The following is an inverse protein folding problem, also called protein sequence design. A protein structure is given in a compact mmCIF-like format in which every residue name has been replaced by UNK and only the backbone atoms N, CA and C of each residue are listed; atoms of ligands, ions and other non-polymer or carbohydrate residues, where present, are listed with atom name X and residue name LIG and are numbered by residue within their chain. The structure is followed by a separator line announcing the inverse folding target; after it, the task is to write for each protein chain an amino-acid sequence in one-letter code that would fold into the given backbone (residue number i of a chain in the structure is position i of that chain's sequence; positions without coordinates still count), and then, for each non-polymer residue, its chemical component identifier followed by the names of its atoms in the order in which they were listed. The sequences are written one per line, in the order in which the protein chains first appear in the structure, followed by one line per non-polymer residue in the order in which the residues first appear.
data_IF_768569705189
#
_entry.id   IF_768569705189
#
_cell.length_a   1.000
_cell.length_b   1.000
_cell.length_c   1.000
_cell.angle_alpha   90.00
_cell.angle_beta   90.00
_cell.angle_gamma   90.00
#
_symmetry.space_group_name_H-M   'P 1'
#
loop_
_entity.id
_entity.type
_entity.pdbx_description
1 polymer ?
#
# COMPACT_ATOMS: atom_id res chain seq x y z
N UNK A 1 4.61 -11.75 -9.19
CA UNK A 1 5.69 -11.67 -10.05
C UNK A 1 5.16 -10.50 -11.47
N UNK A 2 4.26 -9.57 -11.37
CA UNK A 2 3.89 -8.70 -11.51
C UNK A 2 5.32 -7.39 -12.24
N UNK A 3 6.35 -7.74 -11.23
CA UNK A 3 7.01 -6.57 -11.37
C UNK A 3 8.23 -7.68 -12.66
N UNK A 4 8.61 -8.85 -12.27
CA UNK A 4 9.28 -9.72 -13.20
C UNK A 4 8.74 -9.86 -14.80
N UNK A 5 7.54 -9.72 -14.65
CA UNK A 5 6.85 -9.50 -16.25
C UNK A 5 7.14 -7.85 -16.86
N UNK A 6 7.67 -7.29 -15.94
CA UNK A 6 8.10 -5.89 -16.23
C UNK A 6 8.72 -5.92 -18.02
N UNK A 7 8.02 -6.19 -19.28
CA UNK A 7 8.82 -6.00 -20.43
C UNK A 7 9.63 -4.85 -21.05
N UNK A 8 9.76 -4.00 -19.92
CA UNK A 8 10.53 -2.63 -19.62
C UNK A 8 11.58 -3.05 -19.31
N UNK A 9 11.83 -3.62 -18.06
CA UNK A 9 13.57 -3.32 -17.26
C UNK A 9 14.37 -4.62 -17.93
N UNK A 10 15.33 -4.42 -18.16
CA UNK A 10 16.19 -5.27 -18.55
C UNK A 10 16.38 -6.36 -17.41
N UNK A 11 16.75 -7.21 -17.38
CA UNK A 11 16.64 -9.08 -16.37
C UNK A 11 17.92 -8.52 -15.50
N UNK A 12 18.86 -8.22 -16.26
CA UNK A 12 20.29 -7.73 -15.59
C UNK A 12 20.11 -6.66 -14.74
N UNK A 13 19.36 -5.52 -14.54
CA UNK A 13 19.28 -4.41 -13.90
C UNK A 13 18.11 -4.87 -12.48
N UNK A 14 17.14 -5.54 -12.55
CA UNK A 14 16.35 -5.88 -12.10
C UNK A 14 16.71 -6.97 -10.49
N UNK A 15 18.18 -7.28 -10.74
CA UNK A 15 18.30 -8.58 -9.57
C UNK A 15 19.55 -7.75 -8.84
N UNK A 16 19.19 -7.62 -7.46
CA UNK A 16 19.72 -7.11 -6.21
C UNK A 16 18.80 -5.24 -6.29
N UNK A 17 17.94 -5.23 -6.97
CA UNK A 17 17.37 -4.02 -6.84
C UNK A 17 15.76 -4.36 -6.94
N UNK A 18 15.17 -5.83 -6.30
CA UNK A 18 14.08 -5.89 -6.04
C UNK A 18 14.53 -7.04 -4.78
N UNK A 19 13.40 -6.76 -3.55
CA UNK A 19 13.43 -7.70 -2.83
C UNK A 19 11.76 -8.64 -2.62
N UNK A 20 11.84 -9.49 -2.44
CA UNK A 20 10.93 -9.96 -2.45
C UNK A 20 10.98 -10.94 -0.98
N UNK A 21 9.85 -10.30 0.01
CA UNK A 21 9.00 -10.70 1.09
C UNK A 21 8.68 -12.11 1.22
N UNK A 22 8.84 -12.97 1.36
CA UNK A 22 7.32 -14.66 2.03
C UNK A 22 6.29 -13.51 3.03
N UNK A 23 5.33 -14.21 2.16
CA UNK A 23 4.24 -14.12 2.47
C UNK A 23 3.80 -14.15 3.87
N UNK A 24 3.41 -13.69 5.10
CA UNK A 24 3.61 -13.51 6.70
C UNK A 24 2.26 -12.76 7.08
N UNK A 25 1.48 -12.46 8.06
CA UNK A 25 0.96 -11.77 9.08
C UNK A 25 2.01 -10.71 8.81
N UNK A 26 2.00 -8.97 8.60
CA UNK A 26 3.02 -7.92 8.26
C UNK A 26 3.39 -8.13 9.82
N UNK A 27 2.67 -8.63 11.18
CA UNK A 27 2.72 -8.09 12.54
C UNK A 27 3.97 -8.76 13.08
N UNK A 28 4.11 -10.21 12.19
CA UNK A 28 5.22 -11.25 12.69
C UNK A 28 6.40 -11.09 11.73
N UNK A 29 6.22 -10.95 10.39
CA UNK A 29 7.21 -11.04 9.30
C UNK A 29 8.02 -9.73 9.58
N UNK A 30 6.96 -8.76 9.76
CA UNK A 30 7.67 -7.38 10.32
C UNK A 30 9.29 -7.27 10.85
N UNK A 31 9.04 -7.85 11.75
CA UNK A 31 10.22 -7.98 13.19
C UNK A 31 11.59 -9.05 12.38
N UNK A 32 11.28 -10.67 11.76
CA UNK A 32 11.85 -11.54 11.35
C UNK A 32 12.50 -11.06 10.11
N UNK A 33 11.65 -10.48 9.07
CA UNK A 33 12.15 -9.87 7.40
C UNK A 33 12.39 -9.26 7.35
N UNK A 34 11.33 -8.29 7.38
CA UNK A 34 11.05 -6.17 6.79
C UNK A 34 12.61 -5.77 7.51
N UNK A 35 12.63 -5.93 9.11
CA UNK A 35 13.64 -5.16 9.72
C UNK A 35 14.87 -5.52 8.97
N UNK A 36 15.48 -7.02 8.89
CA UNK A 36 16.79 -7.17 8.26
C UNK A 36 16.94 -6.88 6.67
N UNK A 37 15.68 -6.77 6.47
CA UNK A 37 15.89 -6.74 4.68
C UNK A 37 16.01 -4.87 4.60
N UNK A 38 15.03 -4.14 5.62
CA UNK A 38 15.62 -2.78 5.25
C UNK A 38 16.99 -2.34 6.15
N UNK A 39 17.59 -2.92 6.77
CA UNK A 39 18.89 -2.83 7.44
C UNK A 39 19.98 -3.08 6.53
N UNK A 40 19.48 -4.29 5.40
CA UNK A 40 20.69 -3.95 4.60
C UNK A 40 20.47 -3.45 3.57
N UNK A 41 19.21 -2.96 3.16
CA UNK A 41 18.98 -2.04 2.40
C UNK A 41 19.89 -0.73 2.52
N UNK A 42 19.62 -0.09 3.83
CA UNK A 42 20.45 1.10 4.34
C UNK A 42 21.76 1.32 4.45
N UNK A 43 22.46 -0.66 4.36
CA UNK A 43 24.07 -0.33 4.05
C UNK A 43 24.12 0.47 2.79
N UNK A 44 23.46 0.43 1.66
CA UNK A 44 23.55 1.07 0.49
C UNK A 44 22.81 1.92 0.19
N UNK A 45 22.17 2.82 1.21
CA UNK A 45 21.99 4.16 1.03
C UNK A 45 22.35 5.19 0.29
N UNK A 46 23.59 5.20 0.44
CA UNK A 46 24.07 5.94 -0.54
C UNK A 46 24.72 5.42 -2.14
N UNK A 47 23.88 4.89 -2.39
CA UNK A 47 23.79 4.10 -3.80
C UNK A 47 22.22 3.89 -4.61
N UNK A 48 21.22 4.49 -3.91
CA UNK A 48 19.58 4.60 -3.72
C UNK A 48 19.33 5.71 -3.55
N UNK A 49 18.53 6.47 -4.82
CA UNK A 49 17.82 7.54 -4.66
C UNK A 49 16.32 7.30 -3.73
N UNK A 50 15.75 6.30 -3.59
CA UNK A 50 14.71 5.63 -2.35
C UNK A 50 14.33 4.07 -2.24
N UNK A 51 13.80 3.77 -1.54
CA UNK A 51 13.01 2.27 -1.46
C UNK A 51 11.26 2.63 -1.64
N UNK A 52 10.93 1.99 -2.59
CA UNK A 52 9.41 1.67 -2.96
C UNK A 52 9.07 0.43 -2.37
N UNK A 53 8.19 0.37 -1.36
CA UNK A 53 7.59 -0.58 -1.00
C UNK A 53 6.13 -1.00 -1.32
N UNK A 54 6.41 -2.12 -2.24
CA UNK A 54 4.71 -2.86 -2.72
C UNK A 54 4.58 -3.52 -1.59
N UNK A 55 2.97 -3.90 -1.27
CA UNK A 55 2.12 -4.05 -0.26
C UNK A 55 1.10 -5.40 -0.99
N UNK A 56 0.90 -6.43 -0.87
CA UNK A 56 -0.13 -7.36 -0.90
C UNK A 56 -2.39 -6.13 -1.15
N UNK A 57 -2.67 -5.95 -1.78
CA UNK A 57 -3.50 -5.54 -2.07
C UNK A 57 -4.84 -5.59 -0.60
N UNK A 58 -3.82 -6.82 0.09
CA UNK A 58 -4.82 -7.31 1.44
C UNK A 58 -4.24 -6.41 2.91
N UNK A 59 -2.88 -6.38 2.61
CA UNK A 59 -2.21 -5.50 3.71
C UNK A 59 -2.78 -4.44 3.93
N UNK A 60 -2.73 -3.99 5.65
CA UNK A 60 -3.21 -2.68 6.42
C UNK A 60 -2.11 -2.55 6.10
N UNK A 61 -2.18 -0.93 5.99
CA UNK A 61 -0.66 -0.23 5.63
C UNK A 61 -0.11 0.44 7.46
N UNK A 62 -0.95 0.61 8.11
CA UNK A 62 -0.51 1.08 9.68
C UNK A 62 0.61 0.16 10.12
N UNK A 63 0.62 -1.23 10.15
CA UNK A 63 1.65 -2.12 10.78
C UNK A 63 3.25 -1.91 10.09
N UNK A 64 3.08 -1.39 8.91
CA UNK A 64 3.85 -1.01 8.19
C UNK A 64 4.57 -0.11 8.39
N UNK A 65 3.75 1.16 8.39
CA UNK A 65 4.52 2.61 8.55
C UNK A 65 4.49 2.88 10.00
N UNK A 66 4.37 1.88 11.25
CA UNK A 66 4.55 1.40 12.41
C UNK A 66 6.29 0.88 12.56
N UNK A 67 6.37 0.23 11.69
CA UNK A 67 7.78 -0.52 11.48
C UNK A 67 8.64 0.11 11.31
N UNK A 68 8.31 1.29 10.37
CA UNK A 68 9.17 2.63 9.88
C UNK A 68 9.61 3.35 10.54
N UNK A 69 9.02 3.08 11.62
CA UNK A 69 9.36 4.18 12.76
C UNK A 69 9.94 3.90 13.35
N UNK A 70 10.58 2.26 14.17
CA UNK A 70 10.92 1.44 14.80
C UNK A 70 12.29 2.37 15.20
N UNK A 71 12.84 2.34 16.79
CA UNK A 71 14.50 2.65 16.76
C UNK A 71 15.72 2.25 16.13
N UNK A 72 15.55 1.07 15.13
CA UNK A 72 16.66 0.71 14.62
C UNK A 72 16.65 1.49 13.20
N UNK A 73 15.17 2.34 12.46
CA UNK A 73 15.86 2.35 11.40
C UNK A 73 15.26 3.91 11.08
N UNK A 74 14.46 4.53 12.22
CA UNK A 74 13.43 5.55 11.90
C UNK A 74 14.62 7.05 12.12
N UNK A 75 16.19 6.99 12.25
CA UNK A 75 16.44 7.40 12.16
C UNK A 75 17.60 8.06 10.51
N UNK A 76 17.20 7.13 9.52
CA UNK A 76 17.86 6.96 8.40
C UNK A 76 16.47 6.39 7.69
N UNK A 77 15.66 6.43 7.95
CA UNK A 77 14.44 6.46 6.70
C UNK A 77 13.31 7.50 6.97
N UNK A 78 12.58 7.93 6.05
CA UNK A 78 11.66 9.17 5.40
C UNK A 78 10.62 8.80 5.05
N UNK A 79 9.25 8.41 5.17
CA UNK A 79 8.56 8.43 4.79
C UNK A 79 8.04 9.31 3.74
N UNK A 80 8.44 9.26 2.66
CA UNK A 80 7.49 10.19 1.36
C UNK A 80 6.16 10.21 1.53
N UNK A 81 5.66 9.41 1.59
CA UNK A 81 4.61 9.42 0.70
C UNK A 81 3.70 7.70 0.81
N UNK A 82 2.36 8.25 0.79
CA UNK A 82 1.46 6.71 0.96
C UNK A 82 0.63 6.74 -0.26
N UNK A 83 0.60 5.48 -1.28
CA UNK A 83 -0.29 5.62 -2.33
C UNK A 83 -1.18 4.69 -2.53
N UNK A 84 -2.35 4.58 -2.48
CA UNK A 84 -3.58 3.38 -2.35
C UNK A 84 -4.12 3.83 -3.87
N UNK A 85 -3.90 2.39 -4.59
CA UNK A 85 -4.27 1.92 -5.78
C UNK A 85 -5.74 1.86 -5.45
N UNK A 86 -7.13 2.51 -6.22
CA UNK A 86 -8.59 2.15 -6.41
C UNK A 86 -8.59 1.49 -7.91
N UNK A 87 -9.51 0.69 -7.67
CA UNK A 87 -9.88 0.58 -9.06
C UNK A 87 -11.65 1.21 -9.40
N UNK A 88 -11.36 1.94 -10.40
CA UNK A 88 -12.37 3.10 -10.56
C UNK A 88 -13.41 2.34 -10.81
N UNK A 89 -13.16 1.58 -11.76
CA UNK A 89 -14.55 0.54 -12.40
C UNK A 89 -15.17 -0.59 -11.52
N UNK A 90 -14.12 -1.03 -10.89
CA UNK A 90 -15.02 -1.54 -9.92
C UNK A 90 -15.55 -1.04 -8.59
N UNK A 91 -15.10 0.00 -8.34
CA UNK A 91 -15.81 1.28 -7.30
C UNK A 91 -17.31 1.75 -7.93
N UNK A 92 -16.90 1.94 -9.47
CA UNK A 92 -18.16 2.54 -10.18
C UNK A 92 -19.38 1.40 -10.02
N UNK A 93 -18.91 0.38 -9.88
CA UNK A 93 -20.09 -0.84 -10.05
C UNK A 93 -20.20 -1.16 -8.51
N UNK A 94 -20.21 -0.57 -7.65
CA UNK A 94 -20.56 -0.81 -5.92
C UNK A 94 -19.42 -1.81 -5.12
N UNK A 95 -18.03 -1.78 -5.82
CA UNK A 95 -17.46 -2.56 -4.77
C UNK A 95 -15.90 -2.46 -5.07
N UNK A 96 -15.45 -2.44 -3.95
CA UNK A 96 -13.99 -2.20 -3.33
C UNK A 96 -12.94 -2.89 -4.44
N UNK A 97 -13.27 -4.11 -4.86
CA UNK A 97 -12.71 -5.22 -5.61
C UNK A 97 -13.30 -5.70 -6.95
N UNK A 98 -12.75 -6.03 -7.98
CA UNK A 98 -12.88 -6.44 -9.33
C UNK A 98 -13.58 -8.04 -9.26
N UNK A 99 -13.26 -8.41 -8.42
CA UNK A 99 -13.43 -9.52 -8.50
C UNK A 99 -13.50 -10.36 -6.74
N UNK A 100 -14.53 -10.43 -6.64
CA UNK A 100 -14.80 -10.67 -4.87
C UNK A 100 -14.60 -12.35 -4.78
N UNK A 101 -14.38 -13.51 -6.04
CA UNK A 101 -14.51 -14.36 -5.87
C UNK A 101 -13.17 -15.16 -5.30
N UNK A 102 -12.30 -13.98 -6.35
CA UNK A 102 -10.71 -14.52 -6.52
C UNK A 102 -9.78 -13.96 -5.33
N UNK A 103 -10.59 -12.53 -4.22
CA UNK A 103 -10.23 -12.23 -3.47
C UNK A 103 -10.22 -13.12 -2.19
N UNK A 104 -11.43 -13.80 -2.10
CA UNK A 104 -11.97 -14.97 -0.89
C UNK A 104 -10.88 -16.17 -0.82
N UNK A 105 -10.98 -16.37 -2.24
CA UNK A 105 -9.50 -18.03 -2.68
C UNK A 105 -8.44 -16.99 -2.24
N UNK A 106 -7.94 -16.14 -2.37
CA UNK A 106 -6.66 -15.48 -2.06
C UNK A 106 -6.13 -15.38 -0.27
N UNK A 107 -7.65 -15.43 0.11
CA UNK A 107 -7.82 -15.37 1.78
C UNK A 107 -7.59 -16.42 2.47
N UNK A 108 -8.14 -17.71 1.37
CA UNK A 108 -7.88 -18.67 1.78
C UNK A 108 -7.20 -19.61 1.94
N UNK A 109 -5.86 -19.40 0.51
CA UNK A 109 -4.62 -19.67 0.29
C UNK A 109 -3.62 -19.18 1.40
N UNK A 110 -3.92 -17.75 2.08
CA UNK A 110 -2.71 -17.13 2.83
C UNK A 110 -3.55 -17.47 4.35
N UNK A 111 -2.93 -18.43 5.27
CA UNK A 111 -3.10 -18.46 6.60
C UNK A 111 -2.43 -17.31 7.36
N UNK A 112 -1.96 -16.30 6.95
CA UNK A 112 -1.66 -15.12 7.67
C UNK A 112 -2.42 -13.87 7.66
N UNK A 113 -3.61 -14.21 6.98
CA UNK A 113 -4.45 -13.67 6.74
C UNK A 113 -5.87 -14.16 7.26
N UNK A 114 -5.45 -14.32 8.68
CA UNK A 114 -6.23 -15.19 9.86
C UNK A 114 -7.34 -14.07 10.24
N UNK A 115 -7.35 -12.79 10.37
CA UNK A 115 -8.26 -11.41 10.88
C UNK A 115 -8.65 -11.32 9.65
N UNK A 116 -10.69 -11.84 10.04
CA UNK A 116 -11.41 -11.95 9.11
C UNK A 116 -11.69 -9.86 9.16
N UNK A 117 -10.95 -9.09 8.75
CA UNK A 117 -11.39 -7.38 8.30
C UNK A 117 -12.43 -7.40 7.07
N UNK A 118 -13.12 -7.07 6.74
CA UNK A 118 -14.07 -6.72 6.28
C UNK A 118 -13.79 -6.22 5.52
N UNK A 119 -13.25 -6.46 4.02
CA UNK A 119 -13.50 -5.61 3.00
C UNK A 119 -13.52 -4.42 2.69
N UNK A 120 -14.38 -3.64 3.16
CA UNK A 120 -14.81 -2.38 3.49
C UNK A 120 -13.96 -1.65 4.36
N UNK A 121 -13.84 -2.43 5.65
CA UNK A 121 -12.76 -2.10 6.79
C UNK A 121 -11.39 -1.79 6.06
N UNK A 122 -10.84 -3.15 5.64
CA UNK A 122 -9.56 -2.89 5.30
C UNK A 122 -9.51 -1.72 4.17
N UNK A 123 -10.50 -1.93 3.05
CA UNK A 123 -10.24 -0.71 1.83
C UNK A 123 -10.73 1.07 2.53
N UNK A 124 -11.26 1.30 3.55
CA UNK A 124 -11.50 2.53 4.45
C UNK A 124 -9.95 2.46 4.91
N UNK A 125 -9.12 1.72 5.74
CA UNK A 125 -7.89 1.75 6.73
C UNK A 125 -7.00 2.20 5.49
N UNK A 126 -6.85 1.80 4.26
CA UNK A 126 -6.09 2.10 3.53
C UNK A 126 -5.90 3.24 2.92
N UNK A 127 -7.55 3.57 2.56
CA UNK A 127 -7.63 5.05 1.80
C UNK A 127 -7.30 6.22 3.51
N UNK A 128 -7.47 6.16 4.63
CA UNK A 128 -7.21 6.62 5.02
C UNK A 128 -5.99 7.02 5.94
N UNK A 129 -4.79 5.89 5.19
CA UNK A 129 -3.24 5.96 5.30
C UNK A 129 -2.79 6.64 4.57
N UNK A 130 -3.85 7.02 3.07
CA UNK A 130 -2.91 7.41 1.83
C UNK A 130 -2.66 8.85 2.19
N UNK A 131 -1.85 9.18 1.10
CA UNK A 131 -1.26 10.63 1.03
C UNK A 131 -2.16 10.74 -0.15
N UNK A 132 -2.01 10.15 -1.12
CA UNK A 132 -2.47 10.22 -2.88
C UNK A 132 -3.12 8.90 -3.03
N UNK A 133 -3.96 9.19 -3.96
CA UNK A 133 -5.19 8.13 -3.91
C UNK A 133 -4.92 7.94 -5.78
N UNK A 134 -4.70 6.89 -6.23
CA UNK A 134 -4.76 6.93 -8.08
C UNK A 134 -5.77 5.79 -7.74
N UNK A 135 -6.68 6.33 -8.96
CA UNK A 135 -8.06 5.96 -9.07
C UNK A 135 -7.70 5.64 -10.46
N UNK A 136 -7.14 3.99 -10.62
CA UNK A 136 -7.48 3.53 -11.77
C UNK A 136 -8.22 3.23 -13.06
N UNK A 137 -7.64 2.39 -13.98
CA UNK A 137 -8.91 2.84 -15.11
C UNK A 137 -10.02 3.78 -15.40
N UNK A 138 -9.39 4.65 -15.52
CA UNK A 138 -10.11 6.11 -15.66
C UNK A 138 -10.56 6.66 -17.02
N UNK A 139 -10.06 5.47 -17.74
CA UNK A 139 -10.60 5.84 -19.24
C UNK A 139 -11.84 4.99 -19.48
N UNK A 140 -12.06 3.81 -18.39
CA UNK A 140 -13.41 2.92 -18.49
C UNK A 140 -14.25 3.62 -17.95
N UNK A 141 -14.99 5.18 -16.81
CA UNK A 141 -15.88 5.41 -16.68
C UNK A 141 -15.92 6.95 -17.46
N UNK A 142 -17.26 7.36 -17.67
CA UNK A 142 -17.74 8.51 -17.76
C UNK A 142 -17.40 9.39 -16.70
N UNK A 143 -17.58 10.60 -17.53
CA UNK A 143 -17.88 11.59 -16.80
C UNK A 143 -18.33 11.87 -14.97
N UNK A 144 -19.82 11.35 -15.27
CA UNK A 144 -20.98 10.83 -14.13
C UNK A 144 -19.89 10.50 -13.34
N UNK A 145 -20.13 8.70 -13.68
CA UNK A 145 -19.01 7.39 -13.07
C UNK A 145 -18.45 8.33 -12.08
N UNK A 146 -17.45 8.92 -12.82
CA UNK A 146 -16.07 9.43 -12.23
C UNK A 146 -15.89 10.08 -11.06
N UNK A 147 -16.91 11.30 -11.06
CA UNK A 147 -17.63 12.41 -10.25
C UNK A 147 -18.09 11.18 -8.83
N UNK A 148 -18.67 10.27 -8.86
CA UNK A 148 -19.26 8.90 -7.89
C UNK A 148 -18.35 8.61 -7.14
N UNK A 149 -17.68 8.20 -7.86
CA UNK A 149 -16.39 7.56 -7.71
C UNK A 149 -15.24 8.04 -6.54
N UNK A 150 -14.79 9.43 -7.20
CA UNK A 150 -14.19 10.50 -6.73
C UNK A 150 -15.39 11.11 -5.36
N UNK A 151 -16.39 11.44 -5.29
CA UNK A 151 -17.42 11.47 -4.09
C UNK A 151 -17.47 10.67 -2.88
N UNK A 152 -17.15 9.08 -3.57
CA UNK A 152 -17.14 8.39 -2.60
C UNK A 152 -15.72 8.51 -1.69
N UNK A 153 -14.57 8.55 -2.84
CA UNK A 153 -13.70 8.11 -1.86
C UNK A 153 -13.08 9.52 -1.16
N UNK A 154 -13.66 10.60 -1.60
CA UNK A 154 -13.64 11.92 -0.64
C UNK A 154 -14.28 11.62 0.39
N UNK A 155 -15.07 11.21 0.76
CA UNK A 155 -15.60 11.30 2.13
C UNK A 155 -15.23 10.19 2.98
N UNK A 156 -14.05 9.34 2.50
CA UNK A 156 -13.79 8.60 3.19
C UNK A 156 -11.82 8.43 3.53
N UNK A 157 -10.96 9.27 3.12
CA UNK A 157 -10.10 9.98 2.85
C UNK A 157 -9.62 10.78 3.80
N UNK A 158 -8.75 11.14 4.23
CA UNK A 158 -7.96 12.54 5.22
C UNK A 158 -7.93 13.53 4.51
N UNK A 159 -8.39 14.52 5.69
CA UNK A 159 -7.93 15.80 4.84
C UNK A 159 -7.04 15.94 3.86
N UNK A 160 -6.52 16.69 2.55
CA UNK A 160 -5.48 16.87 2.24
C UNK A 160 -5.02 15.45 1.23
N UNK A 161 -5.66 14.66 1.35
CA UNK A 161 -5.53 13.54 0.35
C UNK A 161 -5.87 14.05 -1.00
N UNK A 162 -4.71 13.88 -1.92
CA UNK A 162 -4.97 13.60 -3.13
C UNK A 162 -5.66 13.10 -3.95
N UNK A 163 -6.28 13.04 -4.53
CA UNK A 163 -7.45 11.93 -5.89
C UNK A 163 -6.48 12.45 -7.26
N UNK A 164 -6.17 11.40 -7.78
CA UNK A 164 -5.52 10.86 -9.45
C UNK A 164 -6.44 10.43 -10.24
N UNK A 165 -7.05 10.38 -11.05
CA UNK A 165 -7.41 9.50 -11.95
C UNK A 165 -6.47 9.28 -13.06
N UNK A 166 -5.58 7.83 -13.21
CA UNK A 166 -5.23 7.35 -14.02
C UNK A 166 -5.54 6.41 -14.95
N UNK A 167 -4.70 6.29 -16.28
CA UNK A 167 -5.72 5.48 -17.09
C UNK A 167 -4.35 4.73 -17.55
N UNK A 168 -4.00 3.08 -17.47
CA UNK A 168 -3.33 2.34 -18.25
C UNK A 168 -2.01 2.41 -17.29
N UNK A 169 -2.32 2.78 -15.79
CA UNK A 169 -0.94 3.19 -14.85
C UNK A 169 -0.15 4.49 -15.46
N UNK A 170 -0.46 5.17 -16.54
CA UNK A 170 0.37 6.50 -16.48
C UNK A 170 0.05 7.44 -15.71
N UNK A 171 1.40 7.94 -14.70
CA UNK A 171 1.43 8.55 -14.07
C UNK A 171 2.77 9.47 -14.07
N UNK A 172 3.39 10.70 -13.79
CA UNK A 172 4.56 11.28 -13.62
C UNK A 172 5.15 11.07 -12.67
N UNK A 173 6.24 10.39 -12.59
CA UNK A 173 7.01 10.11 -11.63
C UNK A 173 7.17 11.29 -9.94
N UNK A 174 7.49 12.28 -10.54
CA UNK A 174 7.32 13.09 -10.23
C UNK A 174 6.75 13.63 -8.73
N UNK A 175 5.01 12.94 -9.32
CA UNK A 175 4.11 13.15 -8.65
C UNK A 175 3.64 11.86 -7.88
N UNK A 176 4.34 10.88 -7.67
CA UNK A 176 4.35 9.90 -6.90
C UNK A 176 5.63 10.01 -5.75
N UNK A 177 6.57 10.05 -6.40
CA UNK A 177 8.05 10.27 -5.43
C UNK A 177 8.06 11.73 -4.46
N UNK A 178 6.86 12.75 -5.21
CA UNK A 178 7.37 14.43 -4.53
C UNK A 178 6.11 14.54 -3.61
N UNK A 179 5.52 13.42 -3.09
CA UNK A 179 4.49 13.77 -1.61
C UNK A 179 5.42 14.29 -0.70
N UNK A 180 4.33 14.50 0.50
CA UNK A 180 5.43 15.02 1.36
C UNK A 180 4.18 14.02 2.52
N UNK A 181 4.48 13.03 2.90
CA UNK A 181 3.59 12.40 4.54
C UNK A 181 3.43 12.76 5.65
N UNK A 182 1.69 12.77 5.97
CA UNK A 182 1.28 13.71 7.09
C UNK A 182 0.71 12.70 7.98
N UNK A 183 1.95 12.16 8.94
CA UNK A 183 1.58 11.50 9.76
C UNK A 183 0.00 11.68 10.39
N UNK A 184 -0.68 10.37 10.47
CA UNK A 184 -2.17 10.24 11.05
C UNK A 184 -2.07 10.76 12.77
N UNK A 185 -2.91 11.65 12.89
CA UNK A 185 -2.25 11.64 14.74
C UNK A 185 -3.03 10.47 15.00
N UNK A 186 -2.48 9.68 16.10
CA UNK A 186 -2.49 8.62 16.49
C UNK A 186 -4.29 8.71 17.40
N UNK A 187 -5.00 8.19 16.81
CA UNK A 187 -6.48 7.77 17.37
C UNK A 187 -6.23 6.88 18.22
N UNK A 188 -5.75 7.02 19.44
CA UNK A 188 -5.66 5.32 20.15
C UNK A 188 -7.17 4.80 20.09
N UNK A 189 -7.88 3.72 19.38
CA UNK A 189 -8.83 3.16 19.32
C UNK A 189 -7.96 1.80 20.07
N UNK A 190 -7.79 1.37 21.46
CA UNK A 190 -7.40 0.29 21.81
C UNK A 190 -8.43 -0.98 21.42
N UNK A 191 -7.98 -1.70 20.61
CA UNK A 191 -8.64 -2.90 20.03
C UNK A 191 -7.27 -3.26 20.69
N UNK A 192 -7.70 -4.06 22.43
CA UNK A 192 -6.47 -4.87 22.80
C UNK A 192 -6.54 -6.14 22.33
N UNK A 193 -5.92 -6.48 21.41
CA UNK A 193 -5.25 -7.74 21.39
C UNK A 193 -3.74 -7.62 21.86
N UNK A 194 -3.87 -8.21 22.99
CA UNK A 194 -2.59 -8.58 23.66
C UNK A 194 -1.60 -9.77 22.83
N UNK A 195 -0.71 -9.20 22.26
CA UNK A 195 0.38 -9.62 21.49
C UNK A 195 1.35 -10.04 22.77
N UNK A 196 1.02 -11.02 23.62
CA UNK A 196 2.21 -10.84 24.98
C UNK A 196 3.71 -10.93 24.03
N UNK A 197 4.24 -9.58 24.58
CA UNK A 197 5.59 -9.74 24.64
C UNK A 197 6.49 -10.72 25.36
N UNK A 198 6.89 -11.67 25.09
CA UNK A 198 7.65 -12.77 25.79
C UNK A 198 9.26 -12.32 25.27
#
# INVERSE_FOLDING_TARGET
DLIRSCGFCPEEDVEGRLVELNNGCLCCTVQDEFLPTMETLLERADQLDGIVVETSGLALPRPLLQALDWPAIRSRVHVNGVVTLVDGEALAAGSPVADAEALERQRAEDPSLDHLTAIDELFEDQLQAADLVLISRADCLDASAMAEVQGLIQGKVRPGTALLPVSQGQVETSVVLGLEHKPTAQAHTHHDHDCLLY
#
